data_IF_421065712692
#
_entry.id   IF_421065712692
#
_cell.length_a   1.000
_cell.length_b   1.000
_cell.length_c   1.000
_cell.angle_alpha   90.00
_cell.angle_beta   90.00
_cell.angle_gamma   90.00
#
_symmetry.space_group_name_H-M   'P 1'
#
loop_
_entity.id
_entity.type
_entity.pdbx_description
1 polymer ?
#
# COMPACT_ATOMS: atom_id res chain seq x y z
N UNK A 1 -3.52 -3.16 -11.29
CA UNK A 1 -3.80 -2.21 -11.74
C UNK A 1 -4.06 -3.19 -13.41
N UNK A 2 -5.66 -2.69 -13.96
CA UNK A 2 -5.37 -3.32 -14.71
C UNK A 2 -5.56 -2.02 -16.16
N UNK A 3 -5.05 -1.18 -15.52
CA UNK A 3 -4.17 -0.05 -16.78
C UNK A 3 -3.01 0.35 -16.76
N UNK A 4 -2.21 -0.83 -17.80
CA UNK A 4 -1.24 -0.89 -17.86
C UNK A 4 -0.19 -0.39 -18.28
N UNK A 5 -0.56 1.05 -18.64
CA UNK A 5 0.15 2.52 -19.25
C UNK A 5 1.12 2.99 -18.49
N UNK A 6 1.29 2.87 -17.30
CA UNK A 6 2.13 3.93 -16.40
C UNK A 6 2.97 3.01 -15.72
N UNK A 7 3.16 1.54 -15.40
CA UNK A 7 4.16 1.26 -14.32
C UNK A 7 4.35 -0.33 -15.30
N UNK A 8 3.50 -0.76 -16.33
CA UNK A 8 3.25 -2.24 -16.76
C UNK A 8 2.95 -3.06 -15.88
N UNK A 9 1.72 -2.82 -15.07
CA UNK A 9 0.89 -3.36 -13.68
C UNK A 9 1.85 -3.66 -12.52
N UNK A 10 3.17 -3.48 -12.71
CA UNK A 10 4.05 -3.43 -11.37
C UNK A 10 4.44 -2.44 -9.87
N UNK A 11 3.54 -3.12 -8.46
CA UNK A 11 3.57 -2.12 -8.16
C UNK A 11 4.29 -2.75 -6.38
N UNK A 12 4.21 -2.39 -5.21
CA UNK A 12 4.57 -2.81 -4.05
C UNK A 12 3.43 -3.43 -2.90
N UNK A 13 2.58 -3.80 -3.91
CA UNK A 13 1.44 -4.67 -3.14
C UNK A 13 0.50 -5.52 -4.19
N UNK A 14 0.54 -6.58 -3.51
CA UNK A 14 -0.25 -7.94 -4.47
C UNK A 14 -1.62 -8.58 -3.43
N UNK A 15 -2.43 -8.78 -3.72
CA UNK A 15 -3.28 -9.99 -3.18
C UNK A 15 -2.84 -11.35 -3.60
N UNK A 16 -2.94 -12.58 -2.67
CA UNK A 16 -2.75 -13.54 -2.82
C UNK A 16 -3.88 -14.51 -2.69
N UNK A 17 -4.53 -14.99 -3.51
CA UNK A 17 -5.79 -15.79 -3.17
C UNK A 17 -4.97 -17.66 -3.31
N UNK A 18 -4.90 -18.23 -2.33
CA UNK A 18 -4.42 -19.52 -1.97
C UNK A 18 -5.84 -20.69 -2.00
N UNK A 19 -5.43 -21.49 -2.90
CA UNK A 19 -6.52 -22.39 -3.25
C UNK A 19 -6.31 -23.72 -1.89
N UNK A 20 -5.39 -24.01 -1.61
CA UNK A 20 -5.31 -24.79 -0.32
C UNK A 20 -5.15 -23.82 1.09
N UNK A 21 -6.22 -24.00 1.78
CA UNK A 21 -6.30 -23.00 2.95
C UNK A 21 -5.06 -23.32 4.38
N UNK A 22 -5.19 -24.22 3.86
CA UNK A 22 -4.11 -25.35 5.38
C UNK A 22 -2.54 -24.96 4.71
N UNK A 23 -2.44 -24.41 3.71
CA UNK A 23 -0.75 -23.84 3.27
C UNK A 23 -0.45 -22.18 3.19
N UNK A 24 -1.41 -21.89 4.14
CA UNK A 24 -1.57 -20.16 4.37
C UNK A 24 -0.59 -19.84 4.84
N UNK A 25 0.06 -20.19 6.20
CA UNK A 25 1.30 -20.40 7.06
C UNK A 25 2.10 -20.05 6.59
N UNK A 26 2.37 -21.79 5.68
CA UNK A 26 3.74 -21.92 4.90
C UNK A 26 3.98 -20.95 4.18
N UNK A 27 3.22 -20.65 3.04
CA UNK A 27 3.44 -19.28 2.13
C UNK A 27 3.38 -17.95 2.39
N UNK A 28 2.95 -17.88 3.43
CA UNK A 28 3.39 -16.39 4.24
C UNK A 28 5.06 -16.91 4.48
N UNK A 29 5.27 -17.65 5.23
CA UNK A 29 6.41 -17.46 5.68
C UNK A 29 7.83 -17.63 4.83
N UNK A 30 7.41 -18.54 3.64
CA UNK A 30 7.78 -18.69 2.43
C UNK A 30 8.01 -17.09 1.76
N UNK A 31 6.63 -16.16 1.38
CA UNK A 31 6.77 -15.16 0.82
C UNK A 31 7.78 -14.28 2.17
N UNK A 32 7.79 -13.85 3.15
CA UNK A 32 8.34 -12.87 3.92
C UNK A 32 10.15 -13.72 3.54
N UNK A 33 10.53 -14.87 3.11
CA UNK A 33 11.91 -14.84 3.70
C UNK A 33 12.24 -14.28 1.83
N UNK A 34 11.54 -14.15 1.11
CA UNK A 34 11.98 -13.50 -0.65
C UNK A 34 12.36 -12.37 0.03
N UNK A 35 13.79 -12.17 -0.53
CA UNK A 35 14.70 -10.60 -0.83
C UNK A 35 13.85 -9.56 -1.44
N UNK A 36 13.50 -8.64 -0.36
CA UNK A 36 12.64 -7.73 -1.26
C UNK A 36 11.07 -7.57 -0.59
N UNK A 37 10.59 -8.71 -0.13
CA UNK A 37 9.39 -8.39 0.31
C UNK A 37 9.47 -8.20 2.11
N UNK A 38 8.78 -7.03 2.37
CA UNK A 38 9.06 -6.74 3.40
C UNK A 38 7.88 -7.10 4.78
N UNK A 39 6.85 -7.26 4.29
CA UNK A 39 5.71 -7.46 4.63
C UNK A 39 4.57 -9.01 4.10
N UNK A 40 4.26 -9.68 4.99
CA UNK A 40 3.35 -10.56 4.66
C UNK A 40 1.98 -10.46 5.74
N UNK A 41 0.92 -10.36 5.43
CA UNK A 41 -0.32 -10.60 6.57
C UNK A 41 -0.96 -11.59 5.63
N UNK A 42 -1.50 -12.02 6.85
CA UNK A 42 -2.95 -12.85 6.55
C UNK A 42 -4.05 -12.04 6.03
N UNK A 43 -5.27 -12.60 5.60
CA UNK A 43 -6.25 -11.68 5.44
C UNK A 43 -6.92 -10.82 6.81
N UNK A 44 -6.99 -11.46 8.10
CA UNK A 44 -7.24 -10.60 9.60
C UNK A 44 -6.30 -9.30 9.72
N UNK A 45 -4.99 -9.81 9.53
CA UNK A 45 -4.34 -8.82 9.90
C UNK A 45 -4.14 -8.07 8.98
N UNK A 46 -4.19 -8.33 7.24
CA UNK A 46 -4.69 -6.95 6.68
C UNK A 46 -5.78 -5.71 6.95
N UNK A 47 -6.71 -6.46 7.36
CA UNK A 47 -7.91 -5.95 7.40
C UNK A 47 -7.53 -5.05 8.87
N UNK A 48 -7.09 -5.35 10.10
CA UNK A 48 -6.99 -5.09 11.45
C UNK A 48 -5.34 -3.81 11.65
N UNK A 49 -4.56 -4.14 10.35
CA UNK A 49 -3.53 -3.14 10.24
C UNK A 49 -4.04 -2.30 9.36
N UNK A 50 -4.27 -2.34 7.85
CA UNK A 50 -4.67 -1.43 6.72
C UNK A 50 -5.98 -1.19 7.03
N UNK A 51 -7.01 -1.16 7.55
CA UNK A 51 -8.41 -1.42 7.51
C UNK A 51 -9.41 -1.91 6.40
N UNK A 52 -8.47 -2.78 5.69
CA UNK A 52 -9.28 -3.21 4.87
C UNK A 52 -10.86 -4.29 4.61
N UNK A 53 -11.74 -4.12 3.97
CA UNK A 53 -13.15 -5.39 3.85
C UNK A 53 -12.40 -6.79 3.81
N UNK A 54 -12.45 -7.61 4.39
CA UNK A 54 -12.08 -9.25 4.49
C UNK A 54 -12.79 -9.33 2.78
N UNK A 55 -13.83 -9.41 2.75
CA UNK A 55 -14.25 -9.95 1.47
C UNK A 55 -14.36 -9.80 0.51
N UNK A 56 -13.49 -8.46 0.19
CA UNK A 56 -12.71 -7.82 -1.25
C UNK A 56 -11.30 -8.09 -1.34
N UNK A 57 -10.58 -9.07 -0.40
CA UNK A 57 -9.07 -9.18 -0.37
C UNK A 57 -8.67 -10.75 -0.50
N UNK A 58 -7.34 -11.19 -0.62
CA UNK A 58 -7.05 -12.12 -0.52
C UNK A 58 -6.70 -13.12 0.65
N UNK A 59 -6.21 -14.36 0.80
CA UNK A 59 -5.95 -14.88 2.00
C UNK A 59 -4.58 -14.31 2.28
N UNK A 60 -3.60 -13.79 2.07
CA UNK A 60 -2.24 -13.15 1.93
C UNK A 60 -2.25 -11.75 1.19
N UNK A 61 -1.62 -10.80 1.97
CA UNK A 61 -1.68 -9.26 1.09
C UNK A 61 -0.05 -9.03 1.85
N UNK A 62 0.55 -8.91 0.43
CA UNK A 62 2.08 -9.09 0.07
C UNK A 62 2.49 -7.38 -0.02
N UNK A 63 3.72 -6.99 0.85
CA UNK A 63 4.05 -5.85 0.76
C UNK A 63 5.76 -5.36 0.18
N UNK A 64 6.39 -5.08 -0.82
CA UNK A 64 7.61 -4.82 -0.94
C UNK A 64 8.37 -3.87 -0.56
N UNK A 65 9.80 -3.83 -0.39
CA UNK A 65 10.57 -2.76 0.23
C UNK A 65 10.59 -1.46 -0.79
N UNK A 66 11.37 -0.31 -0.08
CA UNK A 66 11.06 0.71 -1.21
C UNK A 66 11.31 0.51 -2.83
N UNK A 67 12.52 -0.15 -3.08
CA UNK A 67 12.70 0.51 -4.43
C UNK A 67 12.47 -1.38 -5.50
N UNK A 68 11.73 -1.51 -5.03
CA UNK A 68 11.23 -3.11 -5.08
C UNK A 68 9.41 -3.47 -5.49
N UNK A 69 9.67 -3.80 -6.92
CA UNK A 69 8.05 -4.09 -7.54
C UNK A 69 7.95 -5.58 -7.03
N UNK A 70 6.09 -5.97 -7.05
CA UNK A 70 6.06 -7.38 -7.55
C UNK A 70 4.89 -7.52 -8.49
N UNK A 71 5.43 -8.05 -9.13
CA UNK A 71 4.43 -8.65 -10.30
C UNK A 71 4.06 -10.22 -10.26
N UNK A 72 3.51 -10.94 -11.29
CA UNK A 72 2.86 -11.93 -11.25
C UNK A 72 3.61 -13.26 -12.01
N UNK A 73 3.58 -13.40 -13.03
CA UNK A 73 4.90 -13.97 -14.09
C UNK A 73 5.37 -13.33 -15.03
N UNK A 74 7.04 -13.50 -15.32
CA UNK A 74 7.79 -12.23 -15.70
C UNK A 74 7.34 -12.81 -17.31
N UNK A 75 6.64 -13.78 -17.67
CA UNK A 75 5.25 -13.80 -19.18
C UNK A 75 4.08 -12.73 -19.11
N UNK A 76 3.34 -12.20 -17.79
CA UNK A 76 2.76 -11.69 -18.00
C UNK A 76 2.53 -10.10 -18.03
N UNK A 77 4.08 -9.53 -18.10
CA UNK A 77 4.68 -8.63 -18.21
C UNK A 77 5.53 -7.97 -19.65
N UNK A 78 5.11 -6.88 -20.31
CA UNK A 78 5.71 -6.52 -21.31
C UNK A 78 6.67 -5.18 -20.50
N UNK A 79 8.35 -5.65 -20.30
CA UNK A 79 8.76 -4.18 -19.86
C UNK A 79 9.38 -3.56 -20.40
N UNK A 80 8.90 -3.45 -21.95
CA UNK A 80 9.48 -2.96 -22.95
C UNK A 80 8.54 -1.67 -23.28
N UNK A 81 7.93 -1.36 -22.43
CA UNK A 81 6.89 -0.27 -22.14
C UNK A 81 7.53 0.59 -21.42
N UNK A 82 8.31 0.42 -20.52
CA UNK A 82 8.98 1.19 -19.79
C UNK A 82 9.87 1.90 -20.24
N UNK A 83 9.64 3.38 -20.18
CA UNK A 83 10.54 4.34 -20.48
C UNK A 83 11.28 4.76 -19.40
N UNK A 84 12.79 4.67 -19.28
CA UNK A 84 13.58 5.06 -18.03
C UNK A 84 13.47 4.39 -16.64
N UNK A 85 13.83 4.83 -15.96
CA UNK A 85 13.58 3.82 -14.46
C UNK A 85 12.20 4.49 -14.04
N UNK A 86 12.02 2.77 -13.26
CA UNK A 86 11.00 2.28 -13.16
C UNK A 86 11.13 3.07 -11.83
N UNK A 87 9.10 3.96 -11.84
CA UNK A 87 8.80 4.54 -10.90
C UNK A 87 7.48 3.74 -10.68
N UNK A 88 7.30 3.37 -8.59
CA UNK A 88 5.85 2.74 -9.19
C UNK A 88 5.16 3.49 -7.31
N UNK A 89 3.92 2.84 -6.88
CA UNK A 89 3.39 2.88 -5.43
C UNK A 89 2.70 1.76 -5.21
N UNK A 90 2.21 1.64 -3.77
CA UNK A 90 1.17 0.82 -3.40
C UNK A 90 1.67 -0.06 -2.09
N UNK A 91 2.76 0.44 -1.62
CA UNK A 91 3.37 0.03 -0.35
C UNK A 91 3.65 0.70 0.53
N UNK A 92 3.97 0.18 2.08
CA UNK A 92 4.43 1.51 2.85
C UNK A 92 4.96 1.99 2.61
N UNK A 93 6.34 2.55 1.69
CA UNK A 93 7.43 3.30 1.17
C UNK A 93 6.55 4.55 0.65
N UNK A 94 5.28 4.40 0.33
CA UNK A 94 4.44 5.15 -0.79
C UNK A 94 3.34 5.94 0.23
N UNK A 95 3.05 5.92 1.45
CA UNK A 95 1.97 5.95 2.38
C UNK A 95 2.27 7.48 2.71
N UNK A 96 3.43 7.91 3.08
CA UNK A 96 3.49 9.31 3.51
C UNK A 96 3.11 10.28 2.26
N UNK A 97 2.19 10.79 2.53
CA UNK A 97 1.85 12.19 1.54
C UNK A 97 1.76 13.48 2.60
N UNK A 98 2.04 14.87 1.96
CA UNK A 98 2.30 16.17 2.51
C UNK A 98 0.03 16.35 2.77
N UNK A 99 -0.02 17.16 4.11
CA UNK A 99 -1.61 17.78 4.36
C UNK A 99 -0.96 18.90 4.36
N UNK A 100 -1.34 20.12 2.97
CA UNK A 100 -1.55 21.54 2.95
C UNK A 100 -2.40 21.92 3.35
N UNK A 101 -2.77 23.36 3.82
CA UNK A 101 -3.77 24.16 4.14
C UNK A 101 -3.44 25.83 3.74
N UNK A 102 -4.06 26.59 3.44
CA UNK A 102 -3.52 27.55 3.10
C UNK A 102 -3.46 28.97 3.99
N UNK A 103 -4.53 27.76 5.41
CA UNK A 103 -4.74 29.10 6.47
C UNK A 103 -3.81 28.45 8.09
N UNK A 104 -3.60 28.98 8.63
CA UNK A 104 -2.58 29.03 10.38
C UNK A 104 -3.82 27.77 10.57
N UNK A 105 -3.32 27.28 11.06
CA UNK A 105 -3.74 25.75 12.24
C UNK A 105 -4.24 26.30 13.55
N UNK A 106 -5.05 26.80 13.82
CA UNK A 106 -5.76 26.88 15.31
C UNK A 106 -5.04 25.48 16.56
N UNK A 107 -5.23 26.32 17.64
CA UNK A 107 -4.43 25.46 19.04
C UNK A 107 -5.12 23.78 18.57
N UNK A 108 -6.27 23.82 18.56
CA UNK A 108 -6.53 22.40 18.76
C UNK A 108 -6.05 21.33 17.30
N UNK A 109 -6.11 22.19 15.80
CA UNK A 109 -5.84 21.61 14.43
C UNK A 109 -4.22 21.07 14.81
N UNK A 110 -3.55 22.29 15.50
CA UNK A 110 -2.06 22.30 15.20
C UNK A 110 -1.42 21.00 16.10
N UNK A 111 -2.28 20.59 17.37
CA UNK A 111 -1.98 19.57 18.25
C UNK A 111 -2.38 18.07 17.53
N UNK A 112 -3.12 18.41 16.48
CA UNK A 112 -3.52 17.12 15.80
C UNK A 112 -2.96 16.44 14.58
N UNK A 113 -2.32 17.74 14.09
CA UNK A 113 -0.98 17.95 13.16
C UNK A 113 0.09 16.89 13.53
N UNK A 114 0.51 17.04 14.70
CA UNK A 114 1.58 16.46 15.72
C UNK A 114 1.47 14.74 15.57
N UNK A 115 0.20 14.42 15.25
CA UNK A 115 -0.35 13.12 16.03
C UNK A 115 0.07 12.14 14.30
N UNK A 116 -0.96 11.14 13.76
CA UNK A 116 -0.98 10.53 12.48
C UNK A 116 -2.00 10.91 11.92
N UNK A 117 -1.86 11.94 11.30
CA UNK A 117 -3.38 12.69 10.59
C UNK A 117 -3.21 11.46 9.24
N UNK A 118 -4.17 11.70 8.68
CA UNK A 118 -4.32 10.52 7.26
C UNK A 118 -4.76 11.86 6.47
N UNK A 119 -4.73 10.85 5.02
CA UNK A 119 -5.09 12.26 3.62
C UNK A 119 -6.41 12.40 3.58
N UNK A 120 -7.37 11.00 4.46
CA UNK A 120 -8.31 11.75 3.98
C UNK A 120 -9.17 12.30 5.34
N UNK A 121 -8.46 12.91 6.41
CA UNK A 121 -8.77 14.01 7.01
C UNK A 121 -8.90 15.05 6.85
N UNK A 122 -8.56 15.29 5.73
CA UNK A 122 -8.44 16.98 4.87
C UNK A 122 -9.50 18.08 4.79
N UNK A 123 -10.55 16.72 4.47
CA UNK A 123 -11.94 17.49 4.76
C UNK A 123 -11.66 18.48 6.55
N UNK A 124 -11.81 17.86 7.11
CA UNK A 124 -11.75 17.81 9.22
C UNK A 124 -10.87 18.59 9.00
N UNK A 125 -9.79 18.95 8.81
CA UNK A 125 -9.27 20.01 8.54
C UNK A 125 -8.83 21.08 7.82
N UNK A 126 -9.59 20.90 6.52
CA UNK A 126 -10.10 22.20 5.77
C UNK A 126 -11.55 23.15 7.27
N UNK A 127 -12.23 22.24 7.14
CA UNK A 127 -13.59 22.41 7.40
C UNK A 127 -13.38 23.58 8.61
N UNK A 128 -12.32 22.90 9.85
CA UNK A 128 -12.52 23.38 10.96
C UNK A 128 -11.56 23.88 11.64
N UNK A 129 -10.17 23.85 10.91
CA UNK A 129 -8.30 24.22 10.99
C UNK A 129 -8.50 25.76 12.06
N UNK A 130 -9.39 27.05 11.61
CA UNK A 130 -9.37 28.34 11.94
C UNK A 130 -9.94 28.62 13.00
N UNK A 131 -10.56 28.06 13.72
CA UNK A 131 -11.16 28.28 14.68
C UNK A 131 -10.31 28.20 15.85
#
# INVERSE_FOLDING_TARGET
DPYVVHHGALGSLVMVHVQDKAQVGSMRDFLLALPGVTEVYTREEACAKLELVADRIGDLVVMSGRDVVVGKRAADHDLSVLHGGLRSHGGRYEEMVPLVLSEPLGPEYRRRSQADPRNFDVFDFACHCTR
#
